data_IF_522305908362
#
_entry.id   IF_522305908362
#
_cell.length_a   1.000
_cell.length_b   1.000
_cell.length_c   1.000
_cell.angle_alpha   90.00
_cell.angle_beta   90.00
_cell.angle_gamma   90.00
#
_symmetry.space_group_name_H-M   'P 1'
#
loop_
_entity.id
_entity.type
_entity.pdbx_description
1 polymer ?
#
# COMPACT_ATOMS: atom_id res chain seq x y z
N UNK A 1 14.40 16.75 -0.89
CA UNK A 1 14.03 16.79 -1.94
C UNK A 1 14.79 15.56 -2.90
N UNK A 2 16.09 15.79 -3.11
CA UNK A 2 16.43 14.55 -4.12
C UNK A 2 16.43 13.29 -3.77
N UNK A 3 16.26 12.90 -2.66
CA UNK A 3 15.78 11.76 -2.20
C UNK A 3 14.55 11.19 -2.67
N UNK A 4 14.00 11.90 -2.24
CA UNK A 4 12.10 11.70 -2.32
C UNK A 4 12.37 11.69 -4.26
N UNK A 5 12.49 12.23 -4.88
CA UNK A 5 12.52 12.44 -6.42
C UNK A 5 13.27 11.14 -7.07
N UNK A 6 14.39 10.89 -6.69
CA UNK A 6 14.83 9.99 -6.90
C UNK A 6 14.36 8.31 -7.01
N UNK A 7 13.53 8.49 -5.17
CA UNK A 7 12.68 7.48 -5.52
C UNK A 7 11.99 7.25 -5.88
N UNK A 8 11.10 8.22 -6.43
CA UNK A 8 9.85 8.14 -7.35
C UNK A 8 10.14 8.09 -8.55
N UNK A 9 11.25 8.48 -8.89
CA UNK A 9 11.79 8.39 -10.39
C UNK A 9 12.03 7.17 -10.57
N UNK A 10 12.91 6.25 -9.22
CA UNK A 10 12.96 4.79 -9.83
C UNK A 10 12.07 4.01 -10.03
N UNK A 11 10.95 4.17 -8.88
CA UNK A 11 9.93 3.50 -8.36
C UNK A 11 9.29 3.43 -10.06
N UNK A 12 8.68 4.24 -10.81
CA UNK A 12 8.30 4.54 -11.79
C UNK A 12 8.67 3.79 -13.35
N UNK A 13 10.18 4.22 -13.13
CA UNK A 13 11.33 3.55 -14.25
C UNK A 13 11.05 2.31 -14.26
N UNK A 14 11.31 1.31 -12.55
CA UNK A 14 11.32 -0.03 -12.67
C UNK A 14 9.83 -0.43 -12.70
N UNK A 15 8.59 0.01 -12.67
CA UNK A 15 7.44 -0.25 -12.91
C UNK A 15 7.45 -0.27 -14.64
N UNK A 16 7.78 1.00 -15.10
CA UNK A 16 7.46 1.17 -16.66
C UNK A 16 7.98 -0.20 -17.21
N UNK A 17 9.48 -0.65 -16.73
CA UNK A 17 9.93 -1.90 -17.72
C UNK A 17 9.38 -3.15 -17.41
N UNK A 18 8.88 -3.02 -15.91
CA UNK A 18 8.56 -4.89 -15.29
C UNK A 18 6.97 -4.92 -15.90
N UNK A 19 5.70 -3.75 -16.00
CA UNK A 19 4.70 -3.98 -16.70
C UNK A 19 4.64 -4.89 -17.56
N UNK A 20 3.61 -5.94 -17.80
CA UNK A 20 3.28 -6.44 -18.96
C UNK A 20 2.02 -6.10 -19.16
N UNK A 21 1.07 -4.92 -20.31
CA UNK A 21 -0.64 -5.41 -20.27
C UNK A 21 -1.05 -6.63 -20.95
N UNK A 22 0.14 -7.73 -20.99
CA UNK A 22 -0.58 -9.09 -21.55
C UNK A 22 -0.82 -9.35 -20.39
N UNK A 23 -0.52 -9.85 -19.09
CA UNK A 23 -0.86 -9.83 -18.13
C UNK A 23 -2.19 -9.52 -17.60
N UNK A 24 -3.22 -10.45 -16.35
CA UNK A 24 -4.23 -9.98 -16.22
C UNK A 24 -3.94 -9.03 -15.09
N UNK A 25 -4.74 -8.55 -14.78
CA UNK A 25 -5.05 -7.18 -13.74
C UNK A 25 -4.20 -7.56 -12.28
N UNK A 26 -4.89 -8.79 -11.86
CA UNK A 26 -4.62 -9.80 -10.75
C UNK A 26 -2.67 -9.63 -10.50
N UNK A 27 -2.07 -10.15 -11.37
CA UNK A 27 -0.85 -10.69 -11.73
C UNK A 27 0.29 -8.79 -12.14
N UNK A 28 -0.47 -7.73 -12.48
CA UNK A 28 -0.39 -6.54 -12.67
C UNK A 28 0.12 -5.90 -11.12
N UNK A 29 -1.69 -5.95 -10.93
CA UNK A 29 -1.25 -5.34 -9.33
C UNK A 29 0.14 -5.94 -8.25
N UNK A 30 0.30 -7.34 -8.29
CA UNK A 30 1.59 -8.19 -7.26
C UNK A 30 2.81 -7.72 -8.28
N UNK A 31 3.03 -7.36 -9.35
CA UNK A 31 4.30 -7.13 -9.63
C UNK A 31 4.36 -5.52 -9.24
N UNK A 32 3.57 -4.59 -9.33
CA UNK A 32 3.23 -3.57 -8.12
C UNK A 32 3.95 -3.34 -7.43
N UNK A 33 3.06 -4.55 -6.28
CA UNK A 33 3.34 -4.51 -5.07
C UNK A 33 4.94 -5.06 -5.02
N UNK A 34 5.06 -6.03 -5.47
CA UNK A 34 6.95 -6.44 -5.85
C UNK A 34 7.80 -5.63 -5.97
N UNK A 35 7.69 -4.31 -7.35
CA UNK A 35 8.05 -3.62 -7.23
C UNK A 35 8.60 -2.49 -5.88
N UNK A 36 7.21 -1.82 -5.34
CA UNK A 36 7.25 -1.25 -4.29
C UNK A 36 8.09 -1.72 -3.03
N UNK A 37 7.66 -3.20 -2.83
CA UNK A 37 8.27 -3.89 -1.56
C UNK A 37 9.88 -3.99 -1.54
N UNK A 38 10.08 -4.62 -2.59
CA UNK A 38 11.74 -4.60 -3.15
C UNK A 38 12.36 -3.60 -3.49
N UNK A 39 11.88 -2.32 -4.08
CA UNK A 39 12.51 -1.27 -3.43
C UNK A 39 13.13 -0.81 -2.47
N UNK A 40 11.71 -0.48 -1.57
CA UNK A 40 11.44 -0.13 -0.09
C UNK A 40 12.29 -0.98 0.94
N UNK A 41 12.85 -1.93 0.70
CA UNK A 41 13.32 -3.35 1.38
C UNK A 41 14.62 -3.18 1.38
N UNK A 42 15.68 -2.67 0.07
CA UNK A 42 16.50 -2.58 -0.36
C UNK A 42 16.81 -0.78 0.04
N UNK A 43 15.64 -0.16 0.27
CA UNK A 43 16.48 1.32 0.33
C UNK A 43 15.60 2.01 1.68
N UNK A 44 15.73 0.89 2.87
CA UNK A 44 14.84 1.62 3.97
C UNK A 44 15.21 2.78 4.48
N UNK A 45 16.57 3.41 4.63
CA UNK A 45 17.08 4.81 5.08
C UNK A 45 16.16 5.61 4.49
N UNK A 46 16.08 5.50 2.84
CA UNK A 46 15.09 6.62 1.77
C UNK A 46 13.56 6.71 2.33
N UNK A 47 13.08 5.21 2.54
CA UNK A 47 11.97 4.89 3.02
C UNK A 47 11.03 5.85 4.31
N UNK A 48 11.92 5.75 5.15
CA UNK A 48 11.80 6.82 5.92
C UNK A 48 12.08 8.24 6.18
N UNK A 49 13.10 8.80 5.35
CA UNK A 49 13.02 9.82 4.97
C UNK A 49 11.57 10.40 4.18
N UNK A 50 11.23 9.08 3.07
CA UNK A 50 9.43 9.83 2.22
C UNK A 50 8.48 9.53 3.75
N UNK A 51 8.39 8.82 4.54
CA UNK A 51 7.55 8.59 5.61
C UNK A 51 7.50 9.93 6.38
N UNK A 52 8.70 11.00 6.62
CA UNK A 52 8.58 11.49 7.60
C UNK A 52 9.04 13.20 7.07
N UNK A 53 9.44 12.92 6.41
CA UNK A 53 9.95 14.61 5.47
C UNK A 53 8.92 15.26 4.35
N UNK A 54 7.82 14.86 4.16
CA UNK A 54 6.87 15.38 3.25
C UNK A 54 6.70 16.71 3.94
N UNK A 55 6.74 17.08 5.50
CA UNK A 55 5.79 18.71 5.85
C UNK A 55 7.24 19.21 5.34
N UNK A 56 8.62 18.58 5.26
CA UNK A 56 9.30 19.64 5.26
C UNK A 56 9.89 20.75 3.71
N UNK A 57 9.42 20.20 2.53
CA UNK A 57 9.35 20.55 1.53
C UNK A 57 8.26 21.73 1.10
N UNK A 58 9.25 22.83 0.98
CA UNK A 58 8.01 24.14 0.26
C UNK A 58 7.67 24.76 -1.41
N UNK A 59 7.54 25.44 -1.32
CA UNK A 59 8.00 25.55 -2.84
C UNK A 59 7.87 24.82 -3.78
N UNK A 60 8.24 25.63 -5.17
CA UNK A 60 8.79 24.54 -6.43
C UNK A 60 9.19 22.90 -6.05
N UNK A 61 10.08 22.83 -4.96
CA UNK A 61 10.27 21.12 -4.77
C UNK A 61 9.17 20.57 -4.18
N UNK A 62 8.17 20.97 -3.55
CA UNK A 62 6.84 20.36 -3.06
C UNK A 62 6.13 20.13 -4.08
N UNK A 63 5.63 20.81 -5.02
CA UNK A 63 5.05 20.66 -6.54
C UNK A 63 5.85 19.77 -7.52
N UNK A 64 6.59 19.41 -7.24
CA UNK A 64 7.75 18.62 -7.89
C UNK A 64 7.38 17.25 -7.37
N UNK A 65 7.62 17.18 -6.22
CA UNK A 65 7.25 15.70 -5.69
C UNK A 65 6.13 15.38 -5.23
N UNK A 66 5.58 16.60 -5.40
CA UNK A 66 3.53 15.81 -5.48
C UNK A 66 3.25 15.22 -6.95
N UNK A 67 3.95 15.73 -7.81
CA UNK A 67 3.58 15.46 -9.45
C UNK A 67 4.19 13.97 -9.17
N UNK A 68 5.23 13.56 -8.85
CA UNK A 68 5.68 12.32 -9.08
C UNK A 68 4.88 11.19 -7.76
N UNK A 69 4.31 11.80 -7.13
CA UNK A 69 3.78 10.94 -5.95
C UNK A 69 2.50 10.65 -6.63
N UNK A 70 1.66 11.78 -7.28
CA UNK A 70 -0.08 11.43 -8.24
C UNK A 70 0.42 10.59 -9.20
N UNK A 71 1.27 10.98 -10.11
CA UNK A 71 1.69 9.62 -11.04
C UNK A 71 1.84 8.35 -10.38
N UNK A 72 2.71 8.26 -9.77
CA UNK A 72 2.91 6.59 -8.73
C UNK A 72 1.77 6.13 -7.93
N UNK A 73 1.14 7.42 -7.53
CA UNK A 73 -0.40 6.37 -6.61
C UNK A 73 -1.32 6.39 -8.10
N UNK A 74 -1.62 6.88 -9.43
CA UNK A 74 -2.53 6.89 -10.28
C UNK A 74 -2.20 5.36 -11.08
N UNK A 75 -0.77 4.93 -10.67
CA UNK A 75 -0.69 3.80 -11.24
C UNK A 75 -1.22 2.51 -10.80
N UNK A 76 -1.09 2.22 -9.50
CA UNK A 76 -1.68 1.52 -8.83
C UNK A 76 -3.66 1.65 -8.78
N UNK A 77 -3.91 2.91 -8.55
CA UNK A 77 -5.35 3.40 -8.76
C UNK A 77 -5.79 3.12 -10.23
N UNK A 78 -5.48 3.35 -11.07
CA UNK A 78 -5.66 3.01 -12.35
C UNK A 78 -5.82 1.24 -12.25
N UNK A 79 -4.83 0.70 -11.69
CA UNK A 79 -5.21 -1.22 -11.57
C UNK A 79 -6.44 -1.25 -11.06
N UNK A 80 -6.65 -0.74 -9.95
CA UNK A 80 -7.32 -1.14 -8.71
C UNK A 80 -8.79 -0.96 -9.17
N UNK A 81 -8.70 0.03 -10.06
CA UNK A 81 -9.95 0.58 -10.96
C UNK A 81 -10.85 -0.47 -12.22
N UNK A 82 -9.28 -1.26 -12.56
CA UNK A 82 -9.64 -2.22 -13.74
C UNK A 82 -9.72 -3.73 -13.07
N UNK A 83 -9.53 -3.81 -11.90
CA UNK A 83 -9.72 -4.96 -11.26
C UNK A 83 -11.46 -5.15 -10.80
N UNK A 84 -11.94 -4.08 -10.21
CA UNK A 84 -12.96 -3.57 -10.11
C UNK A 84 -14.72 -3.35 -10.84
N UNK A 85 -13.86 -3.07 -12.11
CA UNK A 85 -14.83 -3.33 -13.21
C UNK A 85 -14.58 -4.64 -13.68
N UNK A 86 -13.58 -5.47 -13.76
CA UNK A 86 -13.40 -6.95 -14.50
C UNK A 86 -14.11 -7.53 -13.14
N UNK A 87 -14.31 -7.50 -12.34
CA UNK A 87 -15.16 -8.37 -10.92
C UNK A 87 -16.28 -7.90 -10.35
N UNK A 88 -17.06 -6.69 -11.13
CA UNK A 88 -17.96 -6.42 -10.29
C UNK A 88 -17.83 -5.92 -9.38
N UNK A 89 -16.52 -5.93 -8.41
CA UNK A 89 -16.63 -5.35 -7.16
C UNK A 89 -17.56 -3.94 -6.82
N UNK A 90 -18.47 -3.48 -6.15
CA UNK A 90 -19.51 -2.36 -5.89
C UNK A 90 -19.17 -2.29 -4.40
N UNK A 91 -19.19 -0.91 -4.09
CA UNK A 91 -19.71 -0.77 -2.61
C UNK A 91 -18.29 -0.06 -1.84
N UNK A 92 -16.80 -0.62 -2.48
CA UNK A 92 -15.31 0.25 -2.18
C UNK A 92 -15.07 1.13 -2.76
N UNK A 93 -15.02 2.61 -1.80
CA UNK A 93 -14.34 3.51 -2.68
C UNK A 93 -12.99 3.15 -3.06
N UNK A 94 -12.17 3.54 -4.79
CA UNK A 94 -11.04 3.18 -5.27
C UNK A 94 -9.89 4.14 -4.41
N UNK A 95 -10.21 5.37 -3.97
CA UNK A 95 -9.38 5.81 -3.32
C UNK A 95 -8.90 4.94 -2.13
N UNK A 96 -10.00 5.04 -0.89
CA UNK A 96 -9.47 3.82 0.44
C UNK A 96 -9.01 2.62 -0.02
N UNK A 97 -9.60 2.09 -0.89
CA UNK A 97 -8.56 0.56 -1.38
C UNK A 97 -7.12 0.68 -1.67
N UNK A 98 -6.97 1.63 -2.75
CA UNK A 98 -5.87 2.29 -2.90
C UNK A 98 -4.96 2.60 -1.89
N UNK A 99 -5.51 3.59 -0.81
CA UNK A 99 -4.48 3.99 0.29
C UNK A 99 -4.49 2.61 1.56
N UNK A 100 -5.41 1.84 1.43
CA UNK A 100 -5.08 1.00 2.36
C UNK A 100 -4.17 -0.58 1.67
N UNK A 101 -3.59 -0.36 0.63
CA UNK A 101 -2.80 -0.83 0.05
C UNK A 101 -1.65 -0.27 0.24
N UNK A 102 -1.35 1.06 0.20
CA UNK A 102 -0.10 1.69 0.69
C UNK A 102 0.08 1.96 2.22
N UNK A 103 -0.98 2.07 3.01
CA UNK A 103 -0.94 1.91 4.33
C UNK A 103 0.03 0.24 4.66
N UNK A 104 -0.27 -0.58 4.17
CA UNK A 104 0.32 -2.18 4.53
C UNK A 104 1.47 -1.98 3.63
N UNK A 105 1.81 -1.52 2.68
CA UNK A 105 2.92 -2.10 2.23
C UNK A 105 3.58 -0.69 2.70
N UNK A 106 3.32 0.59 3.32
CA UNK A 106 4.59 1.20 3.62
C UNK A 106 4.64 1.18 4.87
N UNK A 107 3.89 0.31 5.76
CA UNK A 107 4.51 0.50 7.30
C UNK A 107 5.17 -0.42 7.97
N UNK A 108 6.03 -1.51 6.54
CA UNK A 108 6.66 -2.57 6.19
C UNK A 108 7.77 -1.98 7.04
N UNK A 109 8.85 -0.96 7.07
CA UNK A 109 9.82 -0.41 7.49
C UNK A 109 10.04 -0.42 8.83
N UNK A 110 8.99 -0.52 9.78
CA UNK A 110 8.63 -0.55 10.93
C UNK A 110 8.93 -1.94 11.75
N UNK A 111 8.81 -2.42 11.42
CA UNK A 111 8.53 -4.25 11.88
C UNK A 111 9.46 -5.02 11.04
N UNK A 112 9.33 -4.87 9.78
CA UNK A 112 10.06 -6.31 8.80
C UNK A 112 11.20 -6.53 9.01
N UNK A 113 11.81 -7.40 9.60
CA UNK A 113 13.44 -7.87 9.19
C UNK A 113 13.80 -8.96 8.39
N UNK A 114 14.80 -9.00 7.69
CA UNK A 114 14.73 -10.53 6.90
C UNK A 114 15.15 -11.29 7.19
N UNK A 115 15.84 -11.45 8.52
CA UNK A 115 16.63 -12.27 8.97
C UNK A 115 15.60 -13.13 9.83
N UNK A 116 14.51 -12.96 9.98
CA UNK A 116 13.50 -13.03 11.25
C UNK A 116 12.11 -13.47 10.44
N UNK A 117 11.75 -13.05 9.79
CA UNK A 117 10.33 -12.82 8.78
C UNK A 117 10.81 -13.52 7.19
N UNK A 118 9.51 -13.92 6.98
CA UNK A 118 9.01 -14.20 5.72
C UNK A 118 9.95 -13.84 4.45
N UNK A 119 10.86 -14.36 4.15
CA UNK A 119 10.95 -14.19 2.29
C UNK A 119 10.05 -13.18 1.66
N UNK A 120 10.82 -12.03 1.32
CA UNK A 120 10.10 -11.14 0.43
C UNK A 120 8.79 -11.83 -0.63
N UNK A 121 8.84 -12.78 -1.45
CA UNK A 121 7.81 -13.13 -2.38
C UNK A 121 6.73 -13.76 -1.91
N UNK A 122 6.94 -14.77 -0.55
CA UNK A 122 6.24 -15.33 0.59
C UNK A 122 5.06 -14.24 1.27
N UNK A 123 6.17 -13.38 1.71
CA UNK A 123 5.43 -11.94 1.78
C UNK A 123 4.28 -11.25 1.67
N UNK A 124 4.78 -10.84 0.33
CA UNK A 124 4.15 -9.82 -0.68
C UNK A 124 3.11 -11.22 -0.91
N UNK A 125 3.30 -12.77 -1.35
CA UNK A 125 1.98 -13.10 -1.56
C UNK A 125 0.77 -12.97 -0.49
N UNK A 126 1.18 -13.20 1.07
CA UNK A 126 0.45 -13.19 2.42
C UNK A 126 -0.61 -11.75 2.68
N UNK A 127 0.46 -10.87 2.32
CA UNK A 127 0.00 -9.52 2.43
C UNK A 127 -1.25 -9.20 1.04
N UNK A 128 -0.78 -9.28 -0.10
CA UNK A 128 -1.90 -9.15 -0.79
C UNK A 128 -3.20 -10.17 -1.02
N UNK A 129 -3.16 -11.32 -0.32
CA UNK A 129 -4.15 -12.57 0.08
C UNK A 129 -5.02 -11.81 1.17
N UNK A 130 -4.03 -11.25 2.28
CA UNK A 130 -4.92 -10.33 3.39
C UNK A 130 -5.88 -9.31 2.80
N UNK A 131 -5.14 -8.60 1.54
CA UNK A 131 -5.93 -7.56 1.39
C UNK A 131 -6.98 -7.79 0.48
N UNK A 132 -6.92 -8.75 -0.38
CA UNK A 132 -7.92 -8.98 -1.12
C UNK A 132 -9.18 -10.07 -0.62
N UNK A 133 -9.14 -11.16 0.62
CA UNK A 133 -9.30 -11.91 0.83
C UNK A 133 -9.63 -11.47 2.08
N UNK A 134 -9.60 -10.64 3.12
CA UNK A 134 -8.95 -10.36 4.41
C UNK A 134 -8.70 -11.73 4.91
N UNK A 135 -8.42 -11.34 6.89
CA UNK A 135 -7.85 -12.70 7.45
C UNK A 135 -9.13 -13.61 7.66
N UNK A 136 -9.75 -13.34 7.33
CA UNK A 136 -11.13 -14.54 7.77
C UNK A 136 -11.87 -14.84 6.70
N UNK A 137 -12.13 -16.11 6.30
CA UNK A 137 -12.88 -16.58 4.60
C UNK A 137 -14.24 -16.19 4.76
N UNK A 138 -14.20 -15.14 3.78
CA UNK A 138 -15.98 -14.76 3.67
C UNK A 138 -16.76 -15.79 3.76
N UNK A 139 -17.56 -15.94 4.61
CA UNK A 139 -18.84 -16.45 4.91
C UNK A 139 -19.98 -15.82 5.50
N UNK A 140 -20.82 -16.13 6.39
CA UNK A 140 -22.18 -16.04 6.69
C UNK A 140 -21.63 -14.63 8.03
N UNK A 141 -20.34 -14.70 8.15
CA UNK A 141 -19.94 -14.08 9.38
C UNK A 141 -19.25 -12.38 8.83
N UNK A 142 -19.27 -12.34 7.98
CA UNK A 142 -19.10 -11.01 7.22
C UNK A 142 -20.17 -10.11 7.53
N UNK A 143 -21.23 -10.08 7.48
CA UNK A 143 -22.71 -9.40 8.07
C UNK A 143 -23.18 -9.18 9.20
N UNK A 144 -22.20 -10.26 10.48
CA UNK A 144 -22.87 -9.79 11.74
C UNK A 144 -21.58 -9.12 12.03
N UNK A 145 -20.64 -9.39 11.58
CA UNK A 145 -19.34 -8.22 11.87
C UNK A 145 -19.94 -6.51 11.80
N UNK A 146 -20.49 -6.29 10.75
CA UNK A 146 -20.57 -4.97 10.24
C UNK A 146 -22.40 -4.61 10.88
N UNK A 147 -23.00 -5.76 11.53
CA UNK A 147 -24.31 -5.26 11.34
C UNK A 147 -24.48 -5.31 13.07
N UNK A 148 -23.26 -6.03 13.78
CA UNK A 148 -23.29 -5.94 15.75
C UNK A 148 -22.58 -4.23 15.47
N UNK A 149 -23.52 -3.66 14.98
CA UNK A 149 -23.19 -1.88 15.70
C UNK A 149 -23.40 -1.63 16.96
N UNK A 150 -22.16 -2.45 17.77
CA UNK A 150 -21.69 -1.87 18.96
C UNK A 150 -20.62 -0.89 18.87
N UNK A 151 -21.34 0.33 19.03
CA UNK A 151 -20.15 1.61 19.07
C UNK A 151 -19.69 1.15 19.96
N UNK A 152 -17.65 1.34 18.76
CA UNK A 152 -16.55 1.53 19.69
C UNK A 152 -16.79 2.92 21.07
N UNK A 153 -16.95 2.17 22.26
CA UNK A 153 -17.27 3.51 23.50
C UNK A 153 -16.59 4.61 23.05
N UNK A 154 -16.20 5.76 23.06
CA UNK A 154 -15.81 6.97 22.81
C UNK A 154 -14.70 6.77 23.81
N UNK A 155 -14.21 5.85 25.04
CA UNK A 155 -13.54 5.92 26.07
C UNK A 155 -12.05 4.86 25.11
N UNK A 156 -12.42 4.10 24.27
CA UNK A 156 -11.66 3.30 23.67
C UNK A 156 -10.51 3.74 22.57
N UNK A 157 -10.90 4.75 22.22
CA UNK A 157 -10.11 4.78 21.06
C UNK A 157 -8.85 5.61 21.31
N UNK A 158 -8.25 5.56 22.50
CA UNK A 158 -6.74 5.74 21.89
C UNK A 158 -6.08 5.13 23.28
N UNK A 159 -6.32 3.85 24.25
CA UNK A 159 -5.78 3.02 24.68
C UNK A 159 -4.80 1.94 24.15
N UNK A 160 -5.21 1.38 22.62
CA UNK A 160 -4.68 0.54 22.16
C UNK A 160 -3.18 0.58 21.42
N UNK A 161 -2.71 2.07 21.60
CA UNK A 161 -1.48 2.45 20.83
C UNK A 161 -0.16 2.94 21.86
N UNK A 162 -0.44 2.86 23.03
CA UNK A 162 -0.07 3.23 24.46
C UNK A 162 0.90 2.40 25.06
N UNK A 163 0.82 1.14 24.54
CA UNK A 163 1.27 -0.29 24.79
C UNK A 163 2.00 -1.16 23.97
N UNK A 164 2.32 -0.75 22.80
CA UNK A 164 3.08 -1.41 22.08
C UNK A 164 4.55 -1.36 22.44
N UNK A 165 5.76 -2.06 22.98
CA UNK A 165 6.91 -2.15 23.18
C UNK A 165 7.37 -1.96 21.78
#
# INVERSE_FOLDING_TARGET
YLIQERCFVTLLQRWEQAQDPALDVRARIRCFAENHLSFFLHNMPEMKVMAHEDESLTGEFKEKILVLKRRYVKVIMDLMRELQDQEGAKGIDLRVATFALFGMTNWIYTWYQPQRDLPLPQLIEQMLRIYFFGLLRSGSAEEEWFTSSAPFGEKDRFSLWQNIP
#
